data_IF_407631855560
#
_entry.id   IF_407631855560
#
_cell.length_a   1.000
_cell.length_b   1.000
_cell.length_c   1.000
_cell.angle_alpha   90.00
_cell.angle_beta   90.00
_cell.angle_gamma   90.00
#
_symmetry.space_group_name_H-M   'P 1'
#
loop_
_entity.id
_entity.type
_entity.pdbx_description
1 polymer ?
#
# COMPACT_ATOMS: atom_id res chain seq x y z
N UNK A 1 4.61 3.50 25.48
CA UNK A 1 5.30 3.12 24.39
C UNK A 1 5.29 1.64 24.80
N UNK A 2 5.16 0.49 24.12
CA UNK A 2 5.34 -1.19 23.78
C UNK A 2 6.89 -1.16 23.24
N UNK A 3 7.73 -1.58 23.91
CA UNK A 3 8.74 -2.29 23.25
C UNK A 3 8.84 -2.54 22.23
N UNK A 4 7.58 -3.38 22.04
CA UNK A 4 7.12 -4.13 21.06
C UNK A 4 6.99 -3.16 19.34
N UNK A 5 6.53 -2.04 19.75
CA UNK A 5 5.38 -1.06 18.63
C UNK A 5 7.20 -0.57 17.77
N UNK A 6 7.83 0.01 19.05
CA UNK A 6 9.35 0.34 18.87
C UNK A 6 10.02 0.00 17.88
N UNK A 7 10.36 -1.31 18.15
CA UNK A 7 10.77 -2.33 17.64
C UNK A 7 10.44 -2.52 16.06
N UNK A 8 9.40 -2.45 16.10
CA UNK A 8 8.37 -2.31 14.36
C UNK A 8 8.76 -1.51 13.54
N UNK A 9 8.96 -0.05 14.11
CA UNK A 9 9.30 0.69 13.59
C UNK A 9 10.59 1.02 13.42
N UNK A 10 11.47 0.60 13.97
CA UNK A 10 12.91 0.65 13.83
C UNK A 10 12.84 -0.29 12.83
N UNK A 11 12.43 -1.76 12.63
CA UNK A 11 12.69 -2.45 11.80
C UNK A 11 12.48 -1.76 10.18
N UNK A 12 10.93 -1.37 10.02
CA UNK A 12 10.38 -0.86 8.81
C UNK A 12 11.29 0.46 8.57
N UNK A 13 11.67 1.41 9.16
CA UNK A 13 12.49 2.42 9.04
C UNK A 13 14.30 1.80 8.29
N UNK A 14 14.81 0.36 9.35
CA UNK A 14 15.74 -0.43 7.92
C UNK A 14 15.48 -0.80 6.62
N UNK A 15 14.18 -0.69 6.22
CA UNK A 15 13.98 -1.49 4.76
C UNK A 15 13.29 -2.34 5.08
N UNK A 16 13.25 -3.62 5.88
CA UNK A 16 12.77 -5.02 6.36
C UNK A 16 11.41 -4.77 6.01
N UNK A 17 11.38 -5.77 4.72
CA UNK A 17 9.55 -6.13 3.88
C UNK A 17 9.00 -6.78 5.09
N UNK A 18 9.33 -7.50 6.08
CA UNK A 18 8.67 -8.32 6.46
C UNK A 18 7.86 -7.53 7.80
N UNK A 19 8.42 -6.60 8.18
CA UNK A 19 8.10 -5.29 9.03
C UNK A 19 7.36 -4.61 8.31
N UNK A 20 7.27 -3.94 7.45
CA UNK A 20 6.75 -2.88 6.29
C UNK A 20 4.60 -4.03 6.19
N UNK A 21 5.14 -5.51 5.52
CA UNK A 21 3.97 -5.62 5.26
C UNK A 21 3.49 -5.86 6.93
N UNK A 22 3.85 -6.30 8.30
CA UNK A 22 3.32 -6.77 9.62
C UNK A 22 2.43 -5.00 9.62
N UNK A 23 3.63 -3.51 9.02
CA UNK A 23 2.99 -2.52 9.83
C UNK A 23 1.92 -2.31 9.24
N UNK A 24 1.74 -2.51 8.14
CA UNK A 24 0.28 -2.20 7.28
C UNK A 24 -0.70 -2.97 7.19
N UNK A 25 -0.56 -4.60 7.83
CA UNK A 25 -1.74 -5.42 8.77
C UNK A 25 -2.26 -4.62 9.33
N UNK A 26 -1.31 -4.44 10.36
CA UNK A 26 -1.89 -3.96 11.47
C UNK A 26 -2.71 -2.29 11.14
N UNK A 27 -2.39 -1.58 10.54
CA UNK A 27 -2.89 -0.27 10.05
C UNK A 27 -4.56 -0.42 9.48
N UNK A 28 -4.75 -1.56 8.61
CA UNK A 28 -5.45 -2.07 8.02
C UNK A 28 -6.35 -2.80 8.71
N UNK A 29 -5.88 -3.23 10.04
CA UNK A 29 -6.98 -3.78 10.60
C UNK A 29 -8.38 -3.29 11.13
N UNK A 30 -9.12 -4.46 11.35
CA UNK A 30 -10.48 -3.45 12.14
C UNK A 30 -10.81 -3.57 13.42
N UNK A 31 -9.79 -4.46 14.37
CA UNK A 31 -9.92 -4.97 15.36
C UNK A 31 -9.62 -3.79 16.30
N UNK A 32 -9.92 -4.09 17.60
CA UNK A 32 -9.66 -2.30 18.63
C UNK A 32 -8.86 -2.47 19.41
N UNK A 33 -8.18 -3.83 20.24
CA UNK A 33 -6.63 -4.21 20.02
C UNK A 33 -5.67 -3.53 19.35
N UNK A 34 -5.67 -3.72 18.32
CA UNK A 34 -4.72 -3.05 17.10
C UNK A 34 -4.72 -1.62 16.88
N UNK A 35 -5.77 -0.89 17.41
CA UNK A 35 -5.52 1.17 17.06
C UNK A 35 -5.22 1.55 17.89
N UNK A 36 -4.64 1.21 19.08
CA UNK A 36 -3.26 1.94 19.93
C UNK A 36 -2.21 1.69 19.53
N UNK A 37 -2.29 0.49 19.25
CA UNK A 37 -0.57 -0.13 18.62
C UNK A 37 -0.01 0.53 17.14
N UNK A 38 -1.23 0.57 16.69
CA UNK A 38 -1.36 1.28 14.95
C UNK A 38 -1.19 2.46 15.46
N UNK A 39 -1.68 3.66 16.29
CA UNK A 39 -1.81 5.04 16.38
C UNK A 39 -0.34 4.71 16.95
N UNK A 40 0.87 4.34 17.74
CA UNK A 40 1.78 4.23 18.11
C UNK A 40 2.72 4.20 16.97
N UNK A 41 2.96 3.18 16.62
CA UNK A 41 3.75 2.58 15.13
C UNK A 41 3.91 4.21 14.38
N UNK A 42 2.45 4.84 13.85
CA UNK A 42 2.31 5.72 13.00
C UNK A 42 2.94 6.96 13.48
N UNK A 43 2.54 7.50 15.20
CA UNK A 43 3.65 8.32 15.91
C UNK A 43 5.21 8.09 16.28
N UNK A 44 5.59 7.38 15.62
CA UNK A 44 7.18 6.72 15.50
C UNK A 44 7.60 6.90 14.11
N UNK A 45 6.80 6.37 13.27
CA UNK A 45 6.88 6.57 12.33
C UNK A 45 7.24 8.55 11.16
N UNK A 46 6.28 8.72 11.66
CA UNK A 46 5.86 10.22 10.77
C UNK A 46 6.72 10.78 10.69
N UNK A 47 7.67 11.06 11.62
CA UNK A 47 9.12 11.91 11.22
C UNK A 47 9.62 11.81 10.40
N UNK A 48 9.41 10.60 9.69
CA UNK A 48 10.51 10.05 9.09
C UNK A 48 10.06 9.68 6.76
N UNK A 49 8.20 10.43 7.06
CA UNK A 49 7.59 10.05 6.10
C UNK A 49 7.35 11.61 5.36
N UNK A 50 6.85 11.71 4.04
CA UNK A 50 6.78 12.86 3.56
C UNK A 50 7.05 13.39 2.04
N UNK A 51 8.30 12.61 2.24
CA UNK A 51 9.56 13.07 0.99
C UNK A 51 9.27 12.03 -0.68
N UNK A 52 8.22 11.28 -0.68
CA UNK A 52 7.74 11.02 -1.99
C UNK A 52 7.25 10.89 -2.83
N UNK A 53 6.90 10.99 -3.74
CA UNK A 53 6.40 11.05 -4.93
C UNK A 53 5.07 10.32 -4.78
N UNK A 54 3.66 10.39 -4.93
CA UNK A 54 2.59 9.53 -4.78
C UNK A 54 1.88 9.74 -6.04
N UNK A 55 1.53 8.68 -6.35
CA UNK A 55 1.00 8.93 -7.57
C UNK A 55 -0.70 8.17 -7.50
N UNK A 56 -1.86 8.36 -7.68
CA UNK A 56 -2.90 7.63 -7.94
C UNK A 56 -3.02 7.21 -9.61
N UNK A 57 -3.17 5.99 -9.42
CA UNK A 57 -3.74 5.68 -10.73
C UNK A 57 -5.43 5.20 -10.84
N UNK A 58 -6.45 5.22 -11.45
CA UNK A 58 -7.57 5.20 -11.78
C UNK A 58 -8.17 5.11 -12.61
N UNK A 59 -9.04 4.17 -13.16
CA UNK A 59 -9.78 3.81 -14.80
C UNK A 59 -10.58 2.85 -14.54
N UNK A 60 -11.07 2.45 -15.43
CA UNK A 60 -12.36 1.67 -15.73
C UNK A 60 -11.30 0.00 -15.76
N UNK A 61 -12.16 -0.78 -15.10
CA UNK A 61 -11.44 -2.48 -15.26
C UNK A 61 -10.95 -2.53 -16.74
N UNK A 62 -9.88 -3.47 -17.14
CA UNK A 62 -9.45 -3.75 -18.10
C UNK A 62 -8.67 -2.64 -18.91
N UNK A 63 -8.71 -1.33 -18.29
CA UNK A 63 -8.34 -0.15 -19.05
C UNK A 63 -6.47 -0.35 -18.89
N UNK A 64 -5.95 -1.26 -18.54
CA UNK A 64 -4.61 -1.78 -18.82
C UNK A 64 -3.46 -0.89 -17.55
N UNK A 65 -4.05 -0.15 -16.36
CA UNK A 65 -3.45 0.38 -15.12
C UNK A 65 -2.44 -0.72 -14.31
N UNK A 66 -2.71 -2.41 -14.42
CA UNK A 66 -1.55 -3.09 -13.54
C UNK A 66 -0.59 -3.16 -15.00
N UNK A 67 -1.06 -3.30 -16.17
CA UNK A 67 0.55 -3.05 -17.14
C UNK A 67 1.18 -2.14 -17.23
N UNK A 68 0.33 -0.92 -17.13
CA UNK A 68 1.08 0.46 -17.20
C UNK A 68 1.83 0.26 -15.54
N UNK A 69 1.59 0.06 -14.63
CA UNK A 69 2.18 0.06 -13.14
C UNK A 69 3.18 -0.72 -13.43
N UNK A 70 3.15 -1.90 -14.12
CA UNK A 70 4.55 -3.35 -14.40
C UNK A 70 5.60 -2.23 -15.23
N UNK A 71 5.35 -1.85 -16.32
CA UNK A 71 6.16 -1.24 -17.00
C UNK A 71 6.88 0.31 -16.52
N UNK A 72 5.94 1.11 -15.77
CA UNK A 72 6.02 2.10 -14.90
C UNK A 72 7.11 2.19 -13.91
N UNK A 73 6.91 0.71 -13.23
CA UNK A 73 7.30 0.50 -11.91
C UNK A 73 8.44 0.20 -12.12
N UNK A 74 8.67 -0.78 -12.69
CA UNK A 74 10.46 -1.03 -13.66
C UNK A 74 11.18 -0.06 -13.78
N UNK A 75 10.49 0.89 -14.95
CA UNK A 75 11.57 2.21 -15.38
C UNK A 75 11.48 3.15 -14.28
N UNK A 76 11.18 3.43 -12.85
CA UNK A 76 11.57 3.70 -11.88
C UNK A 76 12.76 3.38 -11.30
N UNK A 77 12.68 2.10 -10.96
CA UNK A 77 13.50 0.93 -10.69
C UNK A 77 14.63 1.22 -11.43
N UNK A 78 14.69 1.19 -12.57
CA UNK A 78 15.94 1.16 -13.91
C UNK A 78 16.69 2.72 -13.08
N UNK A 79 15.87 4.11 -13.66
CA UNK A 79 16.14 4.94 -12.67
C UNK A 79 16.81 5.46 -11.46
N UNK A 80 17.10 3.84 -10.19
CA UNK A 80 17.62 4.20 -9.64
C UNK A 80 16.52 4.13 -8.17
N UNK A 81 15.80 4.64 -8.40
CA UNK A 81 14.52 4.73 -7.56
C UNK A 81 13.78 3.79 -6.89
N UNK A 82 13.47 3.56 -5.37
CA UNK A 82 12.54 2.53 -5.28
C UNK A 82 10.97 3.05 -5.37
N UNK A 83 10.17 1.36 -5.38
CA UNK A 83 8.47 1.97 -5.82
C UNK A 83 8.05 0.55 -4.81
N UNK A 84 6.99 1.26 -4.23
CA UNK A 84 6.22 1.18 -3.24
C UNK A 84 4.41 1.06 -4.24
N UNK A 85 3.75 -0.41 -4.44
CA UNK A 85 2.62 -0.36 -5.02
C UNK A 85 1.21 -0.91 -4.19
N UNK A 86 0.60 0.42 -4.18
CA UNK A 86 -0.78 -0.24 -3.24
C UNK A 86 -1.95 -0.46 -4.33
N UNK A 87 -2.59 -1.27 -4.45
CA UNK A 87 -3.48 -1.95 -4.60
C UNK A 87 -4.93 -1.94 -3.63
N UNK A 88 -5.87 -0.77 -3.91
CA UNK A 88 -6.72 -0.76 -3.35
C UNK A 88 -8.05 -1.70 -4.20
N UNK A 89 -7.91 -2.98 -3.74
CA UNK A 89 -9.50 -3.75 -4.36
C UNK A 89 -10.53 -3.81 -3.05
N UNK A 90 -12.17 -2.76 -3.88
CA UNK A 90 -12.93 -2.68 -3.28
C UNK A 90 -13.74 -4.34 -2.98
N UNK A 91 -13.38 -4.92 -3.88
CA UNK A 91 -13.98 -6.36 -4.11
C UNK A 91 -13.34 -7.27 -2.76
N UNK A 92 -12.42 -7.45 -2.37
CA UNK A 92 -11.54 -8.48 -1.63
C UNK A 92 -12.46 -8.60 -0.12
N UNK A 93 -13.90 -7.33 0.33
CA UNK A 93 -14.42 -7.40 1.30
C UNK A 93 -15.82 -8.66 1.27
N UNK A 94 -16.13 -8.70 -0.39
CA UNK A 94 -17.12 -9.68 -0.60
C UNK A 94 -16.61 -10.97 -0.88
N UNK A 95 -15.17 -11.27 -1.26
CA UNK A 95 -15.35 -12.51 -2.41
C UNK A 95 -14.18 -13.42 -1.63
N UNK A 96 -12.99 -12.94 -0.84
CA UNK A 96 -11.92 -13.55 -0.22
C UNK A 96 -11.06 -14.38 -1.24
N UNK A 97 -11.25 -13.88 -2.58
CA UNK A 97 -10.91 -14.49 -3.74
C UNK A 97 -9.59 -13.65 -4.25
N UNK A 98 -9.74 -12.54 -4.92
CA UNK A 98 -8.81 -12.02 -5.46
C UNK A 98 -7.51 -11.05 -5.12
N UNK A 99 -7.01 -11.73 -4.64
CA UNK A 99 -5.95 -11.31 -3.69
C UNK A 99 -4.36 -11.88 -4.98
N UNK A 100 -4.80 -13.15 -5.59
CA UNK A 100 -3.75 -13.70 -6.18
C UNK A 100 -3.24 -13.20 -7.70
N UNK A 101 -5.04 -13.06 -7.74
CA UNK A 101 -5.23 -12.20 -9.71
C UNK A 101 -4.14 -11.11 -9.82
N UNK A 102 -3.99 -9.93 -8.81
CA UNK A 102 -3.09 -9.01 -8.97
C UNK A 102 -2.09 -8.76 -9.03
N UNK A 103 -1.45 -9.79 -8.01
CA UNK A 103 0.17 -10.33 -8.16
C UNK A 103 0.81 -10.87 -9.31
N UNK A 104 -0.17 -11.91 -10.19
CA UNK A 104 0.09 -12.86 -11.01
C UNK A 104 0.24 -11.85 -12.81
N UNK A 105 -0.02 -10.66 -11.94
CA UNK A 105 -0.02 -9.59 -13.26
C UNK A 105 0.96 -8.19 -13.16
N UNK A 106 1.55 -8.31 -12.17
CA UNK A 106 3.24 -7.74 -11.92
C UNK A 106 4.46 -9.00 -11.72
N UNK A 107 4.32 -9.60 -12.60
CA UNK A 107 5.23 -10.72 -12.71
C UNK A 107 6.66 -10.43 -12.14
N UNK A 108 7.43 -9.22 -12.98
CA UNK A 108 8.53 -9.20 -12.66
C UNK A 108 8.84 -7.73 -11.43
N UNK A 109 8.01 -6.79 -11.10
CA UNK A 109 7.84 -5.53 -10.32
C UNK A 109 7.65 -6.36 -8.36
N UNK A 110 6.96 -7.35 -8.57
CA UNK A 110 6.65 -7.98 -7.52
C UNK A 110 7.79 -8.74 -6.44
N UNK A 111 8.49 -8.90 -7.56
CA UNK A 111 10.11 -9.82 -7.51
C UNK A 111 11.61 -8.67 -7.47
N UNK A 112 10.93 -7.41 -7.56
CA UNK A 112 11.92 -6.57 -7.78
C UNK A 112 12.56 -6.10 -6.49
N UNK A 113 14.03 -5.78 -6.42
CA UNK A 113 14.32 -5.74 -4.99
C UNK A 113 13.55 -4.53 -4.22
N UNK A 114 14.27 -3.40 -5.15
CA UNK A 114 13.71 -1.62 -4.91
C UNK A 114 11.79 -1.89 -5.32
N UNK A 115 10.94 -2.82 -5.34
CA UNK A 115 9.81 -2.70 -5.26
C UNK A 115 9.07 -3.44 -3.92
N UNK A 116 8.01 -3.16 -3.86
CA UNK A 116 6.79 -3.63 -2.53
C UNK A 116 5.84 -3.34 -3.26
N UNK A 117 5.14 -4.60 -3.92
CA UNK A 117 3.65 -4.74 -4.41
C UNK A 117 2.90 -5.24 -2.99
N UNK A 118 1.86 -4.67 -2.91
CA UNK A 118 0.83 -4.69 -1.54
C UNK A 118 -0.61 -4.48 -2.33
N UNK A 119 -1.56 -5.85 -2.28
CA UNK A 119 -2.78 -5.81 -2.04
C UNK A 119 -3.14 -4.75 -1.33
N UNK A 120 -4.49 -4.40 -0.66
CA UNK A 120 -5.02 -4.15 0.27
C UNK A 120 -6.36 -4.31 0.02
N UNK A 121 -6.98 -5.00 0.86
CA UNK A 121 -8.59 -5.09 0.92
C UNK A 121 -9.59 -3.60 1.11
N UNK A 122 -9.94 -3.30 0.46
CA UNK A 122 -11.08 -2.02 0.40
C UNK A 122 -12.02 -2.47 1.57
N UNK A 123 -12.16 -1.56 2.91
CA UNK A 123 -12.43 -1.49 4.24
C UNK A 123 -14.19 -1.37 3.74
N UNK A 124 -15.34 -2.22 4.08
CA UNK A 124 -16.50 -1.62 4.02
C UNK A 124 -17.38 -0.11 3.75
N UNK A 125 -16.22 0.97 4.39
CA UNK A 125 -16.81 2.51 4.51
C UNK A 125 -15.91 3.10 3.43
N UNK A 126 -16.20 3.85 2.28
CA UNK A 126 -15.13 4.86 1.23
C UNK A 126 -14.81 5.46 2.27
N UNK A 127 -14.64 5.69 3.50
CA UNK A 127 -13.49 6.84 4.29
C UNK A 127 -13.11 5.89 4.85
N UNK A 128 -12.93 4.24 5.44
CA UNK A 128 -12.04 3.80 6.06
C UNK A 128 -11.26 3.75 5.26
N UNK A 129 -11.36 3.43 3.49
CA UNK A 129 -10.40 2.84 2.57
C UNK A 129 -8.96 3.81 2.53
N UNK A 130 -9.68 5.41 2.14
CA UNK A 130 -9.37 6.59 2.08
C UNK A 130 -7.99 7.01 3.37
N UNK A 131 -8.27 6.77 4.72
CA UNK A 131 -7.47 6.62 5.88
C UNK A 131 -6.70 5.58 5.68
N UNK A 132 -6.64 3.87 5.82
CA UNK A 132 -6.07 3.15 5.60
C UNK A 132 -4.45 3.11 4.46
N UNK A 133 -5.01 4.02 2.94
CA UNK A 133 -4.38 4.15 2.23
C UNK A 133 -3.31 5.15 2.72
N UNK A 134 -3.76 6.32 3.15
CA UNK A 134 -3.28 7.19 3.79
C UNK A 134 -1.88 6.38 4.50
N UNK A 135 -2.32 6.00 6.01
CA UNK A 135 -1.14 5.27 6.95
C UNK A 135 -0.36 4.82 6.32
N UNK A 136 -0.74 3.34 5.23
CA UNK A 136 0.09 2.86 4.22
C UNK A 136 1.05 3.33 3.85
N UNK A 137 0.87 4.26 2.95
CA UNK A 137 1.64 5.11 2.06
C UNK A 137 2.76 5.65 3.05
N UNK A 138 2.09 6.56 4.42
CA UNK A 138 3.21 7.01 5.32
C UNK A 138 4.03 5.70 5.87
N UNK A 139 3.83 4.61 5.67
CA UNK A 139 4.78 3.52 6.25
C UNK A 139 5.76 3.16 5.65
N UNK A 140 5.14 3.11 3.76
CA UNK A 140 6.15 3.28 3.04
C UNK A 140 7.23 3.78 2.85
N UNK A 141 6.79 5.57 2.99
CA UNK A 141 7.72 6.50 3.04
C UNK A 141 8.86 6.38 4.30
N UNK A 142 8.10 6.30 5.40
CA UNK A 142 9.27 5.93 6.40
C UNK A 142 9.98 5.04 6.08
N UNK A 143 9.72 3.80 5.52
CA UNK A 143 10.75 2.86 5.06
C UNK A 143 11.80 2.81 3.84
N UNK A 144 11.24 4.34 3.38
CA UNK A 144 12.77 4.50 2.37
C UNK A 144 12.02 4.50 0.81
N UNK A 145 10.78 4.17 0.11
CA UNK A 145 10.53 3.90 -0.76
C UNK A 145 10.53 5.88 -1.53
N UNK A 146 10.82 5.65 -2.58
CA UNK A 146 10.58 7.30 -3.55
C UNK A 146 9.19 7.66 -4.20
N UNK A 147 9.12 6.21 -4.27
CA UNK A 147 7.48 6.22 -5.23
C UNK A 147 6.64 5.86 -4.79
N UNK A 148 5.64 5.92 -4.58
CA UNK A 148 4.08 5.34 -4.05
C UNK A 148 3.04 5.12 -5.02
N UNK A 149 3.09 4.09 -5.40
CA UNK A 149 1.95 4.20 -6.68
C UNK A 149 0.32 3.70 -6.19
N UNK A 150 -0.52 4.41 -5.99
CA UNK A 150 -2.01 3.86 -5.64
C UNK A 150 -3.02 3.53 -6.40
N UNK A 151 -3.22 1.93 -6.73
CA UNK A 151 -3.91 1.65 -7.89
C UNK A 151 -5.65 1.58 -7.26
N UNK A 152 -5.91 2.45 -7.86
CA UNK A 152 -7.77 2.40 -7.34
C UNK A 152 -8.49 1.15 -8.48
N UNK A 153 -8.90 -0.01 -7.66
CA UNK A 153 -9.78 -1.18 -8.71
C UNK A 153 -11.42 -0.56 -9.27
N UNK A 154 -11.65 0.04 -10.14
CA UNK A 154 -13.25 -0.37 -10.27
C UNK A 154 -13.82 0.63 -9.85
N UNK A 155 -12.83 2.16 -10.03
CA UNK A 155 -13.99 3.28 -9.68
C UNK A 155 -14.61 3.17 -10.73
N UNK A 156 -15.90 3.19 -11.12
CA UNK A 156 -16.66 3.52 -12.79
C UNK A 156 -18.06 2.94 -12.41
N UNK A 157 -18.57 2.15 -11.55
CA UNK A 157 -19.45 1.37 -11.29
C UNK A 157 -20.49 2.44 -10.27
N UNK A 158 -19.89 2.95 -9.70
CA UNK A 158 -20.82 3.97 -8.57
C UNK A 158 -20.73 5.42 -8.99
N UNK A 159 -19.96 5.97 -9.76
CA UNK A 159 -20.36 7.30 -10.52
C UNK A 159 -20.85 7.88 -11.32
N UNK A 160 -21.62 6.81 -12.07
CA UNK A 160 -22.80 6.97 -12.51
C UNK A 160 -23.90 7.04 -12.48
N UNK A 161 -24.06 7.09 -11.08
CA UNK A 161 -25.04 7.38 -10.66
C UNK A 161 -25.36 8.82 -9.94
N UNK A 162 -25.12 9.94 -10.87
CA UNK A 162 -25.32 11.23 -10.83
C UNK A 162 -26.07 11.86 -12.03
#
# INVERSE_FOLDING_TARGET
MTDKSQSLADQVRAGDRRALAKAITLVESTREDHREEASTLLEALMPYSGDSIRLGISGAPGAGKSTFIEVFGNHIIEQGHSVAVLAVDPSSAVTGGSILGDKTRMETLAFAEKAFVRPSPAGKTLGGVTRRTRESMLICEAAGFDVILVETVGVGQSETAV
#
